data_IF_631088486625
#
_entry.id   IF_631088486625
#
_cell.length_a   1.000
_cell.length_b   1.000
_cell.length_c   1.000
_cell.angle_alpha   90.00
_cell.angle_beta   90.00
_cell.angle_gamma   90.00
#
_symmetry.space_group_name_H-M   'P 1'
#
loop_
_entity.id
_entity.type
_entity.pdbx_description
1 polymer ?
#
# COMPACT_ATOMS: atom_id res chain seq x y z
N UNK A 1 -10.73 -20.77 -25.17
CA UNK A 1 -9.79 -20.38 -23.93
C UNK A 1 -10.88 -19.25 -23.62
N UNK A 2 -11.47 -18.63 -22.35
CA UNK A 2 -12.21 -18.13 -21.91
C UNK A 2 -11.20 -16.28 -21.53
N UNK A 3 -11.07 -15.33 -22.58
CA UNK A 3 -10.03 -14.38 -22.66
C UNK A 3 -10.94 -13.01 -21.85
N UNK A 4 -11.59 -12.90 -21.32
CA UNK A 4 -12.63 -11.92 -20.34
C UNK A 4 -11.74 -12.10 -18.52
N UNK A 5 -11.04 -11.17 -18.37
CA UNK A 5 -10.46 -11.14 -16.99
C UNK A 5 -11.19 -9.89 -17.16
N UNK A 6 -12.34 -9.85 -16.49
CA UNK A 6 -13.00 -8.11 -16.18
C UNK A 6 -12.19 -7.85 -15.17
N UNK A 7 -11.19 -6.50 -15.70
CA UNK A 7 -10.79 -5.45 -15.19
C UNK A 7 -10.93 -4.93 -13.64
N UNK A 8 -11.02 -5.40 -12.67
CA UNK A 8 -12.06 -5.22 -11.34
C UNK A 8 -10.92 -3.86 -10.80
N UNK A 9 -11.48 -2.54 -11.22
CA UNK A 9 -10.81 -1.32 -10.28
C UNK A 9 -11.07 -1.38 -8.59
N UNK A 10 -10.21 -1.91 -8.53
CA UNK A 10 -9.52 -1.81 -6.72
C UNK A 10 -9.24 -0.20 -6.33
N UNK A 11 -9.32 0.15 -5.20
CA UNK A 11 -8.79 1.70 -4.67
C UNK A 11 -7.35 1.41 -4.70
N UNK A 12 -6.62 0.16 -4.07
CA UNK A 12 -5.23 -0.19 -3.81
C UNK A 12 -4.24 0.37 -4.35
N UNK A 13 -4.15 0.58 -6.23
CA UNK A 13 -3.26 0.64 -7.35
C UNK A 13 -3.36 2.65 -6.90
N UNK A 14 -4.75 3.16 -6.86
CA UNK A 14 -4.66 4.44 -6.22
C UNK A 14 -3.92 4.73 -5.00
N UNK A 15 -4.19 3.95 -3.89
CA UNK A 15 -3.75 4.43 -2.60
C UNK A 15 -2.25 4.05 -2.48
N UNK A 16 -1.56 3.15 -3.04
CA UNK A 16 -0.39 2.86 -2.99
C UNK A 16 0.46 4.15 -3.88
N UNK A 17 0.05 4.46 -5.17
CA UNK A 17 0.61 5.05 -5.63
C UNK A 17 0.52 6.61 -5.28
N UNK A 18 -0.79 6.98 -4.36
CA UNK A 18 -0.18 8.32 -3.73
C UNK A 18 0.64 8.15 -2.82
N UNK A 19 0.59 7.12 -1.62
CA UNK A 19 1.54 6.71 -0.62
C UNK A 19 3.03 7.37 -0.95
N UNK A 20 3.42 6.45 -2.22
CA UNK A 20 5.14 6.97 -3.09
C UNK A 20 5.28 8.30 -2.94
N UNK A 21 4.01 9.11 -3.62
CA UNK A 21 4.11 10.89 -4.32
C UNK A 21 3.94 11.10 -2.54
N UNK A 22 3.87 10.70 -1.42
CA UNK A 22 3.30 11.97 -0.07
C UNK A 22 4.62 11.11 0.66
N UNK A 23 5.32 9.79 -0.05
CA UNK A 23 6.86 10.20 0.95
C UNK A 23 7.88 10.87 0.37
N UNK A 24 7.50 11.55 -0.76
CA UNK A 24 8.64 12.97 -0.72
C UNK A 24 8.38 13.91 -0.59
N UNK A 25 6.70 14.43 -0.50
CA UNK A 25 6.25 15.70 -0.19
C UNK A 25 5.72 15.97 0.81
N UNK A 26 5.17 14.90 1.47
CA UNK A 26 4.26 15.06 2.90
C UNK A 26 4.17 13.44 4.01
N UNK A 27 5.35 13.16 4.01
CA UNK A 27 5.69 12.06 5.07
C UNK A 27 4.80 11.76 5.95
N UNK A 28 4.21 12.61 6.85
CA UNK A 28 3.13 12.61 7.92
C UNK A 28 2.04 11.52 7.02
N UNK A 29 1.54 12.23 5.98
CA UNK A 29 0.15 11.90 5.23
C UNK A 29 0.73 10.48 4.60
N UNK A 30 1.61 9.92 3.79
CA UNK A 30 1.81 9.05 3.41
C UNK A 30 1.84 7.48 4.51
N UNK A 31 2.06 7.48 5.57
CA UNK A 31 1.74 6.59 6.59
C UNK A 31 -0.14 6.26 6.01
N UNK A 32 -1.09 7.55 6.24
CA UNK A 32 -2.76 7.19 5.97
C UNK A 32 -2.34 6.22 4.25
N UNK A 33 -1.92 6.58 3.48
CA UNK A 33 -2.60 5.77 2.46
C UNK A 33 -1.61 4.71 2.47
N UNK A 34 -0.89 4.24 2.65
CA UNK A 34 -0.16 2.86 3.02
C UNK A 34 -0.96 1.82 3.50
N UNK A 35 -1.86 2.38 4.70
CA UNK A 35 -2.46 1.98 5.47
C UNK A 35 -3.92 1.31 4.47
N UNK A 36 -4.25 2.66 3.65
CA UNK A 36 -5.18 2.37 3.05
C UNK A 36 -4.75 0.92 1.54
N UNK A 37 -3.75 1.60 1.10
CA UNK A 37 -3.20 0.62 0.27
C UNK A 37 -3.01 -0.84 0.39
N UNK A 38 -2.47 -1.57 1.83
CA UNK A 38 -2.52 -2.00 2.39
C UNK A 38 -3.71 -2.77 2.53
N UNK A 39 -4.81 -2.32 3.55
CA UNK A 39 -6.44 -3.07 3.15
C UNK A 39 -7.01 -2.63 1.94
N UNK A 40 -7.12 -2.36 0.81
CA UNK A 40 -7.19 -2.96 -0.29
C UNK A 40 -6.37 -3.68 -1.35
N UNK A 41 -5.36 -3.98 -0.97
CA UNK A 41 -4.30 -4.49 -2.18
C UNK A 41 -4.50 -5.81 -1.71
N UNK A 42 -4.62 -6.91 -2.55
CA UNK A 42 -4.53 -7.92 -2.43
C UNK A 42 -3.15 -8.76 -3.17
N UNK A 43 -2.78 -9.47 -2.55
CA UNK A 43 -0.98 -10.27 -2.41
C UNK A 43 -1.15 -11.28 -3.41
N UNK A 44 -2.81 -12.01 -3.76
CA UNK A 44 -2.65 -13.26 -4.35
C UNK A 44 -2.60 -12.32 -6.10
N UNK A 45 -2.66 -10.94 -6.42
CA UNK A 45 -3.01 -10.51 -7.42
C UNK A 45 -1.29 -10.32 -7.67
N UNK A 46 -1.09 -10.75 -8.50
CA UNK A 46 0.48 -10.42 -8.83
C UNK A 46 1.41 -8.99 -9.20
N UNK A 47 -0.04 -7.93 -9.85
CA UNK A 47 -0.08 -6.89 -10.03
C UNK A 47 -0.25 -5.62 -8.93
N UNK A 48 -0.63 -6.43 -7.68
CA UNK A 48 -0.74 -5.69 -6.62
C UNK A 48 0.99 -6.11 -5.47
N UNK A 49 1.10 -7.49 -5.44
CA UNK A 49 1.53 -7.92 -4.35
C UNK A 49 2.93 -7.08 -4.14
N UNK A 50 3.52 -6.47 -5.28
CA UNK A 50 4.92 -5.75 -4.95
C UNK A 50 4.33 -4.28 -3.58
N UNK A 51 3.23 -4.08 -4.38
CA UNK A 51 2.84 -2.87 -3.78
C UNK A 51 2.07 -2.93 -1.92
N UNK A 52 1.74 -4.32 -1.86
CA UNK A 52 1.36 -4.81 -1.08
C UNK A 52 2.52 -5.03 0.16
N UNK A 53 3.23 -5.52 -0.20
CA UNK A 53 4.90 -5.64 0.11
C UNK A 53 5.72 -4.34 0.73
N UNK A 54 5.23 -3.55 -0.23
CA UNK A 54 6.29 -2.15 0.09
C UNK A 54 5.08 -1.37 1.72
N UNK A 55 3.78 -1.21 1.55
CA UNK A 55 2.91 -0.75 2.33
C UNK A 55 3.35 -1.68 3.69
N UNK A 56 3.31 -3.05 3.49
CA UNK A 56 3.89 -3.67 5.22
C UNK A 56 5.16 -2.90 5.58
N UNK A 57 6.11 -2.83 4.60
CA UNK A 57 7.49 -2.24 5.52
C UNK A 57 7.29 -1.48 6.06
N UNK A 58 6.11 -0.42 5.28
CA UNK A 58 6.62 0.74 6.02
C UNK A 58 5.59 0.95 7.10
N UNK A 59 4.45 0.06 6.93
CA UNK A 59 3.67 0.29 8.23
C UNK A 59 4.46 -0.39 9.37
N UNK A 60 5.00 -1.70 9.14
CA UNK A 60 5.64 -2.06 10.33
C UNK A 60 6.98 -1.45 10.66
N UNK A 61 7.26 -0.49 10.05
CA UNK A 61 8.88 0.52 10.21
C UNK A 61 8.17 1.76 11.56
N UNK A 62 7.00 1.66 10.73
CA UNK A 62 6.41 2.92 11.87
C UNK A 62 5.64 2.10 13.41
N UNK A 63 5.11 1.40 13.52
CA UNK A 63 4.93 0.75 14.45
C UNK A 63 6.03 -0.01 15.43
N UNK A 64 7.23 -0.09 14.77
CA UNK A 64 8.34 -0.29 15.72
C UNK A 64 8.90 1.16 15.87
N UNK A 65 8.77 2.22 15.24
CA UNK A 65 9.74 3.49 15.60
C UNK A 65 8.76 4.18 16.89
N UNK A 66 7.42 3.63 17.20
CA UNK A 66 6.43 4.48 18.09
C UNK A 66 7.01 3.29 19.50
N UNK A 67 7.14 2.00 19.33
CA UNK A 67 7.39 1.09 20.22
C UNK A 67 8.59 1.18 20.91
N UNK A 68 10.06 2.15 20.50
CA UNK A 68 11.22 2.21 21.03
C UNK A 68 10.86 4.08 21.93
N UNK A 69 9.91 4.61 21.92
CA UNK A 69 9.94 5.30 22.83
C UNK A 69 8.55 5.13 24.03
N UNK A 70 8.70 4.15 24.67
CA UNK A 70 7.71 3.58 26.10
C UNK A 70 8.31 3.20 26.99
#
# INVERSE_FOLDING_TARGET
IEVEKTFEQTPAAAHCLLAQVMEKNAPDKALKEWKMCLGYGDVRDPDEDIWVGMARERVDAQEKSSESTK
#
